data_IF_667825907580
#
_entry.id   IF_667825907580
#
_cell.length_a   1.000
_cell.length_b   1.000
_cell.length_c   1.000
_cell.angle_alpha   90.00
_cell.angle_beta   90.00
_cell.angle_gamma   90.00
#
_symmetry.space_group_name_H-M   'P 1'
#
loop_
_entity.id
_entity.type
_entity.pdbx_description
1 polymer ?
#
# COMPACT_ATOMS: atom_id res chain seq x y z
N UNK A 1 -18.63 -3.28 -0.91
CA UNK A 1 -20.50 -2.16 -0.33
C UNK A 1 -21.33 -2.58 0.28
N UNK A 2 -21.48 -3.91 0.80
CA UNK A 2 -22.37 -3.84 1.76
C UNK A 2 -23.11 -3.06 2.28
N UNK A 3 -21.62 -2.99 3.31
CA UNK A 3 -21.74 -2.13 4.69
C UNK A 3 -21.84 -0.59 4.63
N UNK A 4 -21.68 0.30 3.30
CA UNK A 4 -22.51 1.47 2.60
C UNK A 4 -23.96 1.48 2.78
N UNK A 5 -24.17 -0.13 2.00
CA UNK A 5 -25.62 -0.35 1.69
C UNK A 5 -26.19 -0.41 3.20
N UNK A 6 -25.99 -1.02 4.43
CA UNK A 6 -26.38 -0.80 5.39
C UNK A 6 -26.11 0.43 6.15
N UNK A 7 -25.40 1.17 6.35
CA UNK A 7 -24.82 2.66 6.41
C UNK A 7 -23.95 2.30 7.96
N UNK A 8 -23.67 1.11 7.88
CA UNK A 8 -22.31 0.87 8.53
C UNK A 8 -20.74 1.27 8.23
N UNK A 9 -20.25 1.49 9.32
CA UNK A 9 -18.90 1.89 8.88
C UNK A 9 -18.02 0.86 8.76
N UNK A 10 -17.23 1.04 8.22
CA UNK A 10 -16.18 -0.09 7.93
C UNK A 10 -14.99 0.91 6.66
N UNK A 11 -13.51 0.18 6.68
CA UNK A 11 -12.19 0.58 6.20
C UNK A 11 -11.52 -0.58 5.76
N UNK A 12 -11.48 -0.54 4.83
CA UNK A 12 -10.06 -1.35 4.05
C UNK A 12 -8.53 -0.43 4.08
N UNK A 13 -7.73 -0.80 4.44
CA UNK A 13 -6.46 -0.42 4.57
C UNK A 13 -5.47 -1.88 3.69
N UNK A 14 -4.63 -1.25 2.62
CA UNK A 14 -4.43 -1.96 1.58
C UNK A 14 -2.81 -1.48 1.27
N UNK A 15 -1.68 -2.07 1.79
CA UNK A 15 -0.42 -2.25 1.75
C UNK A 15 0.18 -2.82 1.27
N UNK A 16 0.84 -2.26 -0.07
CA UNK A 16 1.17 -3.51 -1.64
C UNK A 16 2.86 -2.44 -1.45
N UNK A 17 4.26 -3.64 -2.23
CA UNK A 17 5.50 -2.85 -2.53
C UNK A 17 5.10 -1.82 -3.19
N UNK A 18 5.55 -0.52 -3.52
CA UNK A 18 5.70 0.32 -4.67
C UNK A 18 5.58 -0.62 -5.85
N UNK A 19 6.41 -1.08 -6.74
CA UNK A 19 6.22 -2.17 -7.37
C UNK A 19 6.65 -3.25 -6.79
N UNK A 20 6.42 -4.26 -7.64
CA UNK A 20 6.93 -6.34 -7.21
C UNK A 20 8.34 -5.81 -7.16
N UNK A 21 9.27 -6.54 -6.97
CA UNK A 21 10.55 -7.02 -7.21
C UNK A 21 10.88 -7.32 -8.44
N UNK A 22 12.20 -6.46 -8.94
CA UNK A 22 12.57 -6.64 -10.27
C UNK A 22 12.83 -5.01 -10.93
N UNK A 23 13.26 -5.22 -11.92
CA UNK A 23 13.50 -4.23 -12.98
C UNK A 23 12.31 -3.18 -12.73
N UNK A 24 11.75 -2.01 -12.85
CA UNK A 24 10.67 -1.88 -12.67
C UNK A 24 9.99 -1.61 -14.11
N UNK A 25 10.67 -0.97 -15.12
CA UNK A 25 10.39 -0.98 -16.60
C UNK A 25 10.76 -2.50 -17.46
N UNK A 26 10.45 -3.47 -16.33
CA UNK A 26 10.62 -5.11 -16.65
C UNK A 26 8.86 -5.26 -17.48
N UNK A 27 9.04 -5.78 -19.05
CA UNK A 27 7.44 -6.19 -19.20
C UNK A 27 6.76 -6.67 -17.67
N UNK A 28 7.55 -8.03 -16.75
CA UNK A 28 7.14 -8.43 -16.11
C UNK A 28 6.56 -7.67 -15.16
N UNK A 29 7.02 -7.04 -14.13
CA UNK A 29 6.44 -5.55 -12.93
C UNK A 29 5.67 -4.52 -14.03
N UNK A 30 5.28 -4.29 -15.38
CA UNK A 30 4.58 -3.40 -15.98
C UNK A 30 3.19 -4.17 -16.20
N UNK A 31 3.57 -5.58 -16.26
CA UNK A 31 1.81 -6.09 -16.58
C UNK A 31 1.29 -6.58 -14.94
N UNK A 32 2.17 -6.91 -14.54
CA UNK A 32 1.44 -6.81 -13.15
C UNK A 32 0.90 -5.65 -11.98
N UNK A 33 1.76 -4.49 -12.56
CA UNK A 33 0.63 -3.15 -12.47
C UNK A 33 -0.30 -2.97 -13.04
N UNK A 34 -0.56 -3.10 -14.24
CA UNK A 34 -1.86 -3.03 -14.78
C UNK A 34 -2.72 -3.98 -14.45
N UNK A 35 -2.49 -5.24 -13.78
CA UNK A 35 -3.31 -5.74 -13.13
C UNK A 35 -3.79 -5.14 -11.66
N UNK A 36 -2.91 -4.75 -10.86
CA UNK A 36 -3.00 -4.07 -9.62
C UNK A 36 -4.01 -3.08 -9.92
N UNK A 37 -3.65 -2.10 -11.11
CA UNK A 37 -4.32 -1.26 -11.41
C UNK A 37 -5.73 -1.48 -11.67
N UNK A 38 -6.27 -2.58 -12.64
CA UNK A 38 -7.74 -3.17 -12.79
C UNK A 38 -8.51 -3.44 -11.84
N UNK A 39 -7.66 -3.88 -10.88
CA UNK A 39 -8.03 -4.52 -9.65
C UNK A 39 -8.73 -3.09 -8.35
N UNK A 40 -7.65 -2.24 -8.53
CA UNK A 40 -7.93 -0.95 -7.59
C UNK A 40 -9.11 -0.48 -8.34
N UNK A 41 -9.31 0.07 -9.47
CA UNK A 41 -10.06 0.70 -10.24
C UNK A 41 -11.62 -0.19 -10.35
N UNK A 42 -11.43 -1.54 -10.36
CA UNK A 42 -13.36 -2.24 -9.91
C UNK A 42 -13.46 -1.71 -8.44
N UNK A 43 -12.55 -2.12 -7.62
CA UNK A 43 -12.95 -2.39 -6.36
C UNK A 43 -13.59 -0.49 -6.10
N UNK A 44 -12.83 0.21 -6.63
CA UNK A 44 -13.42 1.74 -6.57
C UNK A 44 -14.55 2.14 -7.23
N UNK A 45 -14.63 1.73 -8.30
CA UNK A 45 -15.87 1.72 -9.14
C UNK A 45 -17.23 1.28 -8.46
N UNK A 46 -16.74 0.14 -7.90
CA UNK A 46 -17.79 -0.76 -6.86
C UNK A 46 -18.11 0.62 -5.90
N UNK A 47 -17.17 1.24 -5.12
CA UNK A 47 -17.27 1.72 -3.79
C UNK A 47 -18.39 2.96 -4.50
N UNK A 48 -17.50 3.42 -5.48
CA UNK A 48 -18.19 5.27 -5.52
C UNK A 48 -19.76 4.75 -6.38
N UNK A 49 -20.23 3.69 -7.15
CA UNK A 49 -21.08 3.69 -7.28
C UNK A 49 -22.00 3.36 -5.85
N UNK A 50 -22.17 2.78 -5.22
CA UNK A 50 -22.41 2.57 -3.91
C UNK A 50 -22.85 4.02 -3.10
N UNK A 51 -21.91 4.58 -2.84
CA UNK A 51 -22.09 5.69 -2.38
C UNK A 51 -23.30 6.89 -3.00
N UNK A 52 -23.00 6.33 -4.23
CA UNK A 52 -23.96 7.25 -5.09
C UNK A 52 -25.10 7.03 -5.37
N UNK A 53 -25.51 5.39 -5.64
CA UNK A 53 -26.75 4.81 -4.79
C UNK A 53 -27.26 5.30 -3.39
N UNK A 54 -26.32 6.04 -2.61
CA UNK A 54 -26.90 6.03 -1.50
C UNK A 54 -26.89 7.67 -1.15
N UNK A 55 -26.90 8.68 -2.14
CA UNK A 55 -26.83 9.93 -1.79
C UNK A 55 -25.25 10.15 -0.64
N UNK A 56 -25.00 9.58 -1.02
CA UNK A 56 -23.22 9.64 -0.01
C UNK A 56 -22.30 10.39 -0.29
N UNK A 57 -22.13 11.82 -0.22
CA UNK A 57 -20.84 12.41 -0.53
C UNK A 57 -19.56 12.19 0.35
N UNK A 58 -19.04 11.42 -0.13
CA UNK A 58 -17.51 11.20 0.70
C UNK A 58 -16.32 10.71 -0.22
N UNK A 59 -15.18 10.69 -0.08
CA UNK A 59 -14.18 10.05 -0.78
C UNK A 59 -13.88 8.75 -0.50
N UNK A 60 -14.41 8.19 -1.88
CA UNK A 60 -13.87 6.66 -1.69
C UNK A 60 -12.81 6.21 -1.22
N UNK A 61 -11.35 6.85 -1.16
CA UNK A 61 -10.42 6.87 0.33
C UNK A 61 -10.76 6.37 1.62
N UNK A 62 -11.81 6.98 1.98
CA UNK A 62 -12.41 7.00 3.76
C UNK A 62 -12.87 5.80 3.59
N UNK A 63 -13.25 4.73 2.44
CA UNK A 63 -13.69 3.46 2.88
C UNK A 63 -12.50 2.31 2.17
N UNK A 64 -11.95 2.57 1.20
CA UNK A 64 -10.46 2.29 1.32
C UNK A 64 -9.34 2.77 0.37
N UNK A 65 -8.62 2.15 1.00
CA UNK A 65 -6.70 2.96 0.83
C UNK A 65 -5.84 2.29 0.90
N UNK A 66 -5.10 2.67 -0.31
CA UNK A 66 -3.83 1.81 -0.77
C UNK A 66 -2.74 2.48 -0.11
N UNK A 67 -1.72 1.60 0.31
CA UNK A 67 -0.66 2.57 0.48
C UNK A 67 1.32 1.58 0.27
N UNK A 68 2.02 2.28 -0.03
CA UNK A 68 3.44 1.59 0.21
C UNK A 68 4.25 1.83 0.96
N UNK A 69 4.99 1.62 1.15
CA UNK A 69 6.69 1.37 2.30
C UNK A 69 7.50 1.85 1.64
N UNK A 70 8.32 3.36 1.94
CA UNK A 70 9.79 4.14 1.71
C UNK A 70 10.51 4.41 2.69
N UNK A 71 11.56 4.73 2.60
CA UNK A 71 12.34 5.28 2.86
C UNK A 71 13.08 6.50 2.45
N UNK A 72 13.43 7.26 3.33
CA UNK A 72 14.66 8.52 2.93
C UNK A 72 15.21 8.92 3.59
N UNK A 73 17.23 9.08 3.91
CA UNK A 73 17.60 9.58 4.65
C UNK A 73 18.96 10.41 4.51
N UNK A 74 18.94 11.27 4.89
CA UNK A 74 20.34 12.38 5.34
C UNK A 74 21.48 11.73 5.05
N UNK A 75 22.54 12.42 4.04
CA UNK A 75 23.55 11.84 4.26
C UNK A 75 24.03 11.91 5.40
N UNK A 76 24.67 11.16 6.59
CA UNK A 76 25.21 11.60 7.69
C UNK A 76 26.68 11.30 7.85
N UNK A 77 27.28 12.09 8.90
CA UNK A 77 29.10 12.64 8.56
C UNK A 77 29.64 10.52 8.87
N UNK A 78 29.98 10.10 8.29
CA UNK A 78 30.96 8.37 9.01
C UNK A 78 29.98 7.76 8.08
N UNK A 79 28.93 8.20 7.01
CA UNK A 79 28.32 6.98 6.55
C UNK A 79 29.25 6.37 5.55
N UNK A 80 29.35 4.98 5.49
CA UNK A 80 30.14 3.91 4.22
C UNK A 80 30.30 5.24 2.83
N UNK A 81 30.87 5.21 2.47
CA UNK A 81 31.51 5.49 1.21
C UNK A 81 31.56 4.34 0.52
N UNK A 82 31.17 3.82 -1.02
CA UNK A 82 31.31 3.20 -2.15
C UNK A 82 32.67 3.40 -2.65
N UNK A 83 33.09 2.61 -3.03
CA UNK A 83 34.63 2.64 -4.14
C UNK A 83 33.94 2.83 -5.18
N UNK A 84 33.43 2.48 -5.74
CA UNK A 84 32.86 2.45 -7.25
C UNK A 84 31.60 3.28 -6.88
N UNK A 85 31.13 4.02 -8.40
CA UNK A 85 29.30 5.03 -8.42
C UNK A 85 28.93 4.21 -9.56
N UNK A 86 27.39 4.31 -9.43
CA UNK A 86 26.60 3.91 -10.20
C UNK A 86 26.87 4.50 -11.61
N UNK A 87 26.63 3.97 -12.61
CA UNK A 87 26.41 4.42 -14.25
C UNK A 87 25.69 5.85 -14.46
N UNK A 88 26.03 7.31 -14.62
CA UNK A 88 25.05 8.31 -15.01
C UNK A 88 23.58 7.91 -16.13
N UNK A 89 22.81 8.47 -15.27
CA UNK A 89 21.87 8.44 -15.91
C UNK A 89 20.75 7.04 -16.02
N UNK A 90 21.35 6.35 -14.70
CA UNK A 90 20.21 5.52 -14.75
C UNK A 90 19.60 5.57 -13.31
N UNK A 91 19.18 4.56 -12.89
CA UNK A 91 17.48 4.65 -11.56
C UNK A 91 18.55 4.17 -10.78
N UNK A 92 19.90 3.62 -10.47
CA UNK A 92 20.51 3.54 -9.74
C UNK A 92 21.17 4.64 -9.39
N UNK A 93 22.24 5.69 -10.06
CA UNK A 93 22.90 6.99 -9.77
C UNK A 93 21.22 8.00 -9.70
N UNK A 94 20.49 8.12 -9.67
CA UNK A 94 19.00 8.75 -9.78
C UNK A 94 18.56 8.22 -8.30
N UNK A 95 18.38 7.31 -7.64
CA UNK A 95 17.87 6.84 -6.31
C UNK A 95 18.82 7.15 -5.45
N UNK A 96 20.26 6.54 -5.50
CA UNK A 96 21.17 6.74 -4.83
C UNK A 96 21.80 8.43 -4.38
N UNK A 97 21.48 9.38 -5.43
CA UNK A 97 21.50 10.92 -5.43
C UNK A 97 20.01 11.32 -4.31
N UNK A 98 18.58 10.93 -4.49
CA UNK A 98 17.99 11.19 -4.27
C UNK A 98 17.96 10.83 -2.71
N UNK A 99 18.87 9.72 -2.52
CA UNK A 99 18.48 9.26 -0.84
C UNK A 99 17.36 8.35 -0.69
N UNK A 100 16.55 8.20 -1.74
CA UNK A 100 15.41 7.48 -1.23
C UNK A 100 15.27 5.60 -1.98
N UNK A 101 14.67 5.10 -1.19
CA UNK A 101 14.53 4.05 -2.34
C UNK A 101 12.75 2.77 -1.19
N UNK A 102 12.16 2.25 -2.11
CA UNK A 102 11.06 1.46 -1.19
C UNK A 102 11.42 0.93 -0.10
N UNK A 103 10.84 0.77 0.52
CA UNK A 103 11.31 -0.67 1.90
C UNK A 103 9.91 -1.64 0.97
N UNK A 104 11.02 -2.29 0.80
CA UNK A 104 9.79 -3.66 -0.25
C UNK A 104 9.00 -4.61 0.64
N UNK A 105 7.48 -4.35 0.58
CA UNK A 105 6.01 -5.45 1.41
C UNK A 105 6.48 -6.59 0.47
N UNK A 106 6.98 -7.32 1.48
CA UNK A 106 7.03 -9.24 1.16
C UNK A 106 6.27 -9.54 1.77
N UNK A 107 5.29 -8.84 2.95
CA UNK A 107 4.41 -9.38 3.38
C UNK A 107 3.32 -10.30 2.65
N UNK A 108 2.73 -11.12 3.02
CA UNK A 108 1.50 -11.91 2.70
C UNK A 108 0.66 -12.05 4.69
N UNK A 109 -0.30 -10.66 5.00
CA UNK A 109 -0.74 -10.68 6.18
C UNK A 109 -2.26 -10.10 6.27
N UNK A 110 -3.04 -10.37 6.73
CA UNK A 110 -4.11 -10.00 7.00
C UNK A 110 -4.58 -9.65 8.34
N UNK A 111 -5.28 -9.09 8.70
CA UNK A 111 -5.83 -8.71 10.64
C UNK A 111 -6.98 -8.44 9.90
N UNK A 112 -8.25 -8.56 10.57
CA UNK A 112 -9.35 -8.54 10.51
C UNK A 112 -10.19 -8.17 12.18
N UNK A 113 -10.73 -7.12 12.43
CA UNK A 113 -11.39 -6.31 13.65
C UNK A 113 -10.38 -6.35 14.69
N UNK A 114 -9.21 -6.39 14.40
CA UNK A 114 -8.49 -6.67 15.98
C UNK A 114 -8.11 -7.87 16.25
N UNK A 115 -8.92 -9.05 16.29
CA UNK A 115 -9.31 -10.32 16.49
C UNK A 115 -8.73 -11.89 15.85
N UNK A 116 -8.38 -11.52 14.48
CA UNK A 116 -8.49 -12.67 13.60
C UNK A 116 -6.75 -12.11 12.47
N UNK A 117 -6.32 -13.01 12.42
CA UNK A 117 -4.76 -12.77 11.96
C UNK A 117 -4.68 -13.96 10.86
N UNK A 118 -3.97 -13.90 9.62
CA UNK A 118 -3.82 -14.60 8.97
C UNK A 118 -2.05 -13.94 8.24
N UNK A 119 -1.42 -15.08 8.40
CA UNK A 119 0.41 -14.94 8.16
C UNK A 119 0.46 -16.52 7.16
N UNK A 120 1.02 -15.98 6.11
CA UNK A 120 1.47 -16.81 4.92
C UNK A 120 2.62 -16.56 4.47
N UNK A 121 2.41 -17.59 3.09
CA UNK A 121 3.19 -17.73 1.66
C UNK A 121 2.69 -16.81 1.02
N UNK A 122 1.25 -17.58 0.73
CA UNK A 122 0.21 -17.26 -0.40
C UNK A 122 0.12 -15.26 -0.53
N UNK A 123 0.30 -14.61 -1.79
CA UNK A 123 0.18 -13.64 -2.44
C UNK A 123 -1.34 -13.13 -2.60
N UNK A 124 -1.94 -11.88 -2.81
CA UNK A 124 -3.32 -11.76 -3.24
C UNK A 124 -3.44 -11.78 -4.63
N UNK A 125 -2.88 -12.76 -5.10
CA UNK A 125 -2.77 -12.79 -6.87
C UNK A 125 -3.12 -14.49 -7.13
N UNK A 126 -3.72 -15.14 -8.26
CA UNK A 126 -4.24 -15.76 -8.98
C UNK A 126 -2.74 -17.23 -8.61
N UNK A 127 -1.69 -16.59 -8.80
CA UNK A 127 -0.43 -17.81 -8.87
C UNK A 127 -0.46 -17.81 -7.24
N UNK A 128 -1.31 -17.73 -6.20
CA UNK A 128 -0.77 -18.09 -4.99
C UNK A 128 -2.16 -18.28 -4.84
N UNK A 129 -3.56 -17.93 -4.93
CA UNK A 129 -4.75 -18.28 -4.35
C UNK A 129 -5.83 -18.95 -5.31
N UNK A 130 -5.22 -19.77 -6.44
CA UNK A 130 -5.54 -20.75 -7.24
C UNK A 130 -5.50 -22.28 -6.47
N UNK A 131 -4.77 -22.70 -5.73
CA UNK A 131 -4.04 -24.32 -5.15
C UNK A 131 -3.71 -25.01 -6.08
N UNK A 132 -3.51 -24.86 -7.18
CA UNK A 132 -2.97 -25.62 -8.06
C UNK A 132 -1.41 -25.10 -9.45
N UNK A 133 -1.34 -23.87 -8.62
CA UNK A 133 0.03 -23.32 -9.42
C UNK A 133 0.88 -23.41 -8.70
N UNK A 134 1.57 -22.02 -7.65
CA UNK A 134 2.04 -22.65 -6.71
C UNK A 134 1.88 -22.97 -5.28
N UNK A 135 2.48 -23.76 -4.79
CA UNK A 135 1.98 -24.83 -3.51
C UNK A 135 2.27 -23.43 -2.10
N UNK A 136 1.18 -23.22 -1.81
CA UNK A 136 1.33 -22.06 -0.72
C UNK A 136 0.94 -22.70 0.86
N UNK A 137 1.50 -22.00 2.10
CA UNK A 137 1.08 -22.53 3.63
C UNK A 137 0.61 -21.16 3.89
N UNK A 138 -0.33 -20.94 4.74
CA UNK A 138 -0.52 -20.13 5.82
C UNK A 138 -1.32 -21.03 6.87
N UNK A 139 -1.25 -19.88 7.89
CA UNK A 139 -2.36 -20.00 9.42
C UNK A 139 -3.26 -19.32 9.49
N UNK A 140 -4.42 -19.63 10.15
CA UNK A 140 -4.91 -18.38 10.70
C UNK A 140 -5.29 -18.73 12.24
N UNK A 141 -5.64 -17.45 12.90
CA UNK A 141 -5.89 -18.11 14.26
C UNK A 141 -6.58 -16.36 14.85
N UNK A 142 -7.02 -16.87 16.27
CA UNK A 142 -7.65 -15.63 17.03
C UNK A 142 -7.43 -16.37 18.69
N UNK A 143 -7.51 -15.15 19.36
CA UNK A 143 -7.83 -15.35 20.54
C UNK A 143 -9.11 -15.54 21.37
N UNK A 144 -9.72 -16.50 21.55
CA UNK A 144 -11.10 -16.68 22.15
C UNK A 144 -11.58 -16.37 23.25
N UNK A 145 -10.50 -15.48 24.42
CA UNK A 145 -11.07 -14.63 24.86
C UNK A 145 -11.06 -12.86 24.49
N UNK A 146 -10.36 -12.49 23.48
CA UNK A 146 -9.94 -11.20 23.16
C UNK A 146 -10.97 -11.41 21.42
N UNK A 147 -12.58 -11.33 21.48
CA UNK A 147 -13.25 -11.07 20.71
C UNK A 147 -13.86 -9.57 20.68
N UNK A 148 -13.93 -9.08 19.05
CA UNK A 148 -14.44 -7.86 19.07
C UNK A 148 -16.04 -7.83 19.19
N UNK A 149 -16.47 -8.72 19.84
CA UNK A 149 -18.17 -9.22 19.77
C UNK A 149 -19.10 -8.31 20.49
N UNK A 150 -18.45 -7.70 22.17
CA UNK A 150 -18.76 -7.39 22.76
C UNK A 150 -18.19 -5.73 23.26
N UNK A 151 -16.77 -6.05 23.15
CA UNK A 151 -16.14 -4.74 23.18
C UNK A 151 -14.73 -4.98 22.30
N UNK A 152 -14.32 -4.05 22.11
CA UNK A 152 -12.97 -3.99 21.32
C UNK A 152 -11.85 -5.24 21.33
N UNK A 153 -11.50 -5.89 20.68
CA UNK A 153 -10.32 -6.76 20.66
C UNK A 153 -9.11 -6.20 21.56
N UNK A 154 -8.17 -6.43 22.19
CA UNK A 154 -7.34 -6.02 22.94
C UNK A 154 -5.98 -6.80 22.96
N UNK A 155 -6.27 -7.86 22.18
CA UNK A 155 -5.19 -9.23 22.49
C UNK A 155 -3.74 -8.53 21.99
N UNK A 156 -3.61 -9.72 21.87
CA UNK A 156 -2.24 -10.08 20.55
C UNK A 156 -2.10 -9.26 19.28
N UNK A 157 -3.39 -9.67 18.63
CA UNK A 157 -3.74 -9.42 17.22
C UNK A 157 -3.45 -7.47 17.11
N UNK A 158 -4.25 -7.32 18.00
CA UNK A 158 -4.40 -5.61 18.33
C UNK A 158 -3.20 -5.44 18.98
N UNK A 159 -2.25 -5.48 19.65
CA UNK A 159 -1.21 -5.31 20.10
C UNK A 159 -0.25 -4.95 18.73
N UNK A 160 -0.13 -6.38 17.67
CA UNK A 160 0.47 -6.38 16.83
C UNK A 160 0.66 -5.25 15.71
N UNK A 161 -0.73 -5.44 15.50
CA UNK A 161 -1.20 -4.01 14.49
C UNK A 161 -0.72 -2.78 14.90
N UNK A 162 -0.83 -2.24 16.25
CA UNK A 162 -0.50 -1.10 16.86
C UNK A 162 0.88 -1.00 16.75
N UNK A 163 1.72 -1.93 16.84
CA UNK A 163 3.32 -2.23 16.57
C UNK A 163 3.30 -1.97 15.29
N UNK A 164 2.71 -2.27 14.53
CA UNK A 164 3.11 -2.48 12.52
C UNK A 164 2.44 -1.14 12.44
N UNK A 165 1.58 -0.37 12.53
CA UNK A 165 1.04 1.09 12.89
C UNK A 165 1.94 2.31 13.38
N UNK A 166 3.13 1.72 14.42
CA UNK A 166 3.98 2.73 15.40
C UNK A 166 5.12 2.48 13.77
N UNK A 167 5.59 1.43 13.33
CA UNK A 167 6.48 1.32 12.70
C UNK A 167 6.15 1.98 11.33
N UNK A 168 5.23 2.18 10.43
CA UNK A 168 5.18 2.60 9.42
C UNK A 168 4.53 4.33 9.67
N UNK A 169 3.99 4.44 10.61
CA UNK A 169 3.38 6.03 10.81
C UNK A 169 4.48 6.69 11.73
N UNK A 170 4.96 5.85 12.20
CA UNK A 170 6.35 7.22 13.30
C UNK A 170 6.05 7.42 14.36
N UNK A 171 4.26 6.62 14.81
CA UNK A 171 3.84 7.37 15.85
C UNK A 171 2.86 6.36 16.26
N UNK A 172 2.23 6.46 17.71
CA UNK A 172 1.17 5.99 18.27
C UNK A 172 0.09 7.37 18.14
N UNK A 173 -0.89 6.95 18.27
CA UNK A 173 -2.22 8.28 18.64
C UNK A 173 -3.70 7.31 18.64
N UNK A 174 -4.42 7.72 19.86
CA UNK A 174 -5.82 7.72 20.27
C UNK A 174 -6.61 6.87 19.18
N UNK A 175 -7.14 8.04 18.06
CA UNK A 175 -7.67 7.36 16.70
C UNK A 175 -7.24 6.40 16.30
N UNK A 176 -6.22 5.74 16.28
CA UNK A 176 -5.76 4.45 15.77
C UNK A 176 -6.05 3.28 16.73
N UNK A 177 -6.24 3.23 17.92
CA UNK A 177 -7.36 2.16 18.53
C UNK A 177 -8.40 1.75 17.58
N UNK A 178 -9.14 2.66 16.93
CA UNK A 178 -10.57 2.35 15.81
C UNK A 178 -10.24 2.40 14.45
N UNK A 179 -9.51 1.50 14.28
CA UNK A 179 -9.29 1.67 12.76
C UNK A 179 -10.14 1.84 11.65
N UNK A 180 -11.51 1.12 12.14
CA UNK A 180 -13.02 1.48 11.84
C UNK A 180 -13.85 3.04 11.69
N UNK A 181 -13.33 3.67 12.43
CA UNK A 181 -13.61 5.09 12.03
C UNK A 181 -12.97 5.89 11.32
N UNK A 182 -13.91 7.26 10.70
CA UNK A 182 -13.61 8.01 10.00
C UNK A 182 -12.28 8.67 9.95
N UNK A 183 -12.46 9.07 11.23
CA UNK A 183 -11.04 10.31 11.96
C UNK A 183 -9.74 9.41 11.92
N UNK A 184 -9.93 8.08 12.12
CA UNK A 184 -8.90 7.17 11.71
C UNK A 184 -8.16 6.96 10.48
N UNK A 185 -9.04 6.77 9.38
CA UNK A 185 -9.05 7.07 8.16
C UNK A 185 -8.32 8.19 7.46
N UNK A 186 -8.85 9.26 7.85
CA UNK A 186 -8.61 10.67 7.06
C UNK A 186 -7.20 11.09 8.08
N UNK A 187 -6.95 10.09 9.51
CA UNK A 187 -5.69 10.75 10.04
C UNK A 187 -4.80 10.00 9.34
N UNK A 188 -4.72 8.77 9.03
CA UNK A 188 -3.90 7.59 7.94
C UNK A 188 -3.33 8.53 6.86
N UNK A 189 -4.76 8.63 5.94
CA UNK A 189 -4.31 9.30 4.67
C UNK A 189 -3.81 10.31 4.70
N UNK A 190 -4.22 11.24 5.70
CA UNK A 190 -3.04 12.48 5.46
C UNK A 190 -1.69 12.55 5.95
N UNK A 191 -1.22 12.11 6.87
CA UNK A 191 0.15 11.09 7.51
C UNK A 191 0.76 10.66 6.23
N UNK A 192 0.22 9.57 5.19
CA UNK A 192 0.68 8.63 4.16
C UNK A 192 1.09 9.56 2.68
N UNK A 193 0.12 10.95 3.18
CA UNK A 193 -0.15 11.85 1.90
C UNK A 193 1.79 12.60 2.37
N UNK A 194 1.14 13.07 3.38
CA UNK A 194 2.38 13.78 3.47
C UNK A 194 3.77 13.08 3.63
N UNK A 195 3.65 11.89 3.71
CA UNK A 195 4.80 11.42 3.60
C UNK A 195 5.61 11.25 2.38
N UNK A 196 4.22 10.89 1.40
CA UNK A 196 4.72 10.86 0.09
C UNK A 196 5.16 12.60 -0.69
N UNK A 197 4.34 13.11 0.21
CA UNK A 197 4.82 14.62 -0.39
C UNK A 197 6.74 14.73 0.03
N UNK A 198 7.03 13.94 1.26
CA UNK A 198 8.51 14.53 1.57
C UNK A 198 9.01 13.30 0.64
N UNK A 199 8.52 12.25 0.53
CA UNK A 199 9.37 10.92 -0.32
C UNK A 199 9.95 11.11 -1.92
N UNK A 200 8.52 12.43 -2.45
CA UNK A 200 8.93 12.58 -4.08
C UNK A 200 9.44 13.80 -3.97
N UNK A 201 9.45 14.74 -2.64
CA UNK A 201 10.18 16.16 -3.32
C UNK A 201 11.53 15.99 -3.56
N UNK A 202 12.14 16.57 -4.79
CA UNK A 202 13.43 17.14 -5.24
C UNK A 202 14.05 17.54 -3.69
N UNK A 203 13.72 18.10 -2.41
CA UNK A 203 14.06 18.21 -1.36
C UNK A 203 14.63 17.91 -0.26
N UNK A 204 16.13 17.78 0.12
CA UNK A 204 16.08 16.13 1.15
C UNK A 204 16.40 17.04 2.24
N UNK A 205 15.62 17.72 3.46
CA UNK A 205 16.03 17.81 4.61
C UNK A 205 16.35 17.24 6.11
N UNK A 206 15.32 16.83 6.01
CA UNK A 206 15.43 15.62 7.44
C UNK A 206 14.90 13.96 6.71
N UNK A 207 15.55 13.14 7.60
CA UNK A 207 14.87 12.06 7.18
C UNK A 207 13.49 11.70 7.33
N UNK A 208 12.75 10.42 6.58
CA UNK A 208 11.74 10.57 6.50
C UNK A 208 11.03 10.06 7.88
N UNK A 209 9.74 11.06 8.43
CA UNK A 209 9.72 10.37 9.87
C UNK A 209 8.86 9.13 10.20
N UNK A 210 8.90 8.29 9.21
CA UNK A 210 7.44 7.12 9.20
C UNK A 210 7.82 6.34 7.61
N UNK A 211 7.06 5.38 7.27
CA UNK A 211 7.35 5.07 6.28
C UNK A 211 6.29 4.81 5.07
N UNK A 212 5.03 4.37 6.24
CA UNK A 212 3.46 4.71 4.96
C UNK A 212 3.25 5.74 4.17
N UNK A 213 3.66 5.23 2.93
CA UNK A 213 2.97 6.60 1.72
C UNK A 213 1.89 6.15 1.39
N UNK A 214 1.05 7.35 0.62
CA UNK A 214 0.36 7.51 -0.12
C UNK A 214 0.50 6.58 -1.83
N UNK A 215 -0.07 5.36 -2.17
CA UNK A 215 -0.17 4.78 -2.89
C UNK A 215 -0.01 5.90 -4.20
N UNK A 216 0.65 6.14 -5.34
CA UNK A 216 0.70 7.09 -5.97
C UNK A 216 0.15 7.30 -7.05
N UNK A 217 -1.42 6.89 -6.83
CA UNK A 217 -2.44 7.36 -7.98
C UNK A 217 -3.73 7.87 -7.52
N UNK A 218 -4.26 8.78 -8.43
CA UNK A 218 -5.89 9.18 -8.29
C UNK A 218 -6.30 8.54 -8.18
N UNK A 219 -7.79 9.00 -8.12
CA UNK A 219 -9.04 7.82 -8.19
C UNK A 219 -10.09 9.20 -8.26
N UNK A 220 -10.70 8.75 -9.46
CA UNK A 220 -11.60 10.08 -10.21
C UNK A 220 -12.88 9.46 -9.46
N UNK A 221 -14.21 10.61 -9.55
CA UNK A 221 -15.42 10.42 -8.91
C UNK A 221 -16.22 9.56 -9.91
N UNK A 222 -15.80 8.50 -10.68
CA UNK A 222 -16.48 7.50 -11.60
C UNK A 222 -15.77 6.35 -10.76
N UNK A 223 -14.68 5.90 -9.92
CA UNK A 223 -13.81 4.87 -9.76
C UNK A 223 -12.95 4.86 -10.40
N UNK A 224 -12.47 5.59 -12.03
CA UNK A 224 -11.37 5.22 -12.67
C UNK A 224 -10.19 5.82 -11.76
N UNK A 225 -8.84 4.71 -12.24
CA UNK A 225 -7.58 4.89 -11.11
C UNK A 225 -7.00 5.64 -12.03
N UNK A 226 -6.27 7.30 -11.84
CA UNK A 226 -5.36 8.17 -12.74
C UNK A 226 -4.23 8.30 -12.15
N UNK A 227 -3.08 8.30 -13.19
CA UNK A 227 -1.89 8.96 -12.56
C UNK A 227 -2.30 10.42 -11.60
N UNK A 228 -1.20 10.50 -10.89
CA UNK A 228 -0.89 11.66 -10.08
C UNK A 228 -0.21 12.66 -10.62
N UNK A 229 -0.75 13.80 -10.71
CA UNK A 229 -0.33 15.32 -11.43
C UNK A 229 1.45 15.28 -11.41
N UNK A 230 2.02 15.12 -12.59
CA UNK A 230 3.81 14.98 -12.68
C UNK A 230 4.24 13.84 -12.28
N UNK A 231 3.77 12.46 -12.12
CA UNK A 231 3.96 11.40 -10.99
C UNK A 231 3.44 10.16 -12.15
N UNK A 232 3.79 10.55 -13.57
CA UNK A 232 3.26 9.09 -14.73
C UNK A 232 4.72 8.20 -13.88
N UNK A 233 5.98 7.94 -13.87
CA UNK A 233 6.53 7.22 -13.29
C UNK A 233 6.90 7.58 -11.82
N UNK A 234 7.40 6.06 -11.52
CA UNK A 234 7.73 6.23 -10.00
C UNK A 234 8.97 6.76 -9.89
N UNK A 235 9.47 7.80 -8.92
CA UNK A 235 10.51 8.74 -8.71
C UNK A 235 11.87 7.63 -8.68
N UNK A 236 12.46 8.39 -9.44
CA UNK A 236 14.06 7.64 -9.76
C UNK A 236 13.75 6.95 -10.94
N UNK A 237 12.65 6.49 -11.38
CA UNK A 237 12.59 5.51 -12.42
C UNK A 237 12.10 6.26 -14.26
N UNK A 238 12.16 5.11 -15.11
CA UNK A 238 10.88 5.09 -16.12
C UNK A 238 10.04 4.38 -16.24
N UNK A 239 9.22 3.50 -14.94
CA UNK A 239 8.62 3.19 -14.89
C UNK A 239 7.21 3.29 -14.66
N UNK A 240 6.22 2.84 -15.21
CA UNK A 240 5.32 3.75 -15.17
C UNK A 240 4.00 3.58 -13.96
N UNK A 241 3.76 4.15 -13.29
CA UNK A 241 2.95 3.83 -11.67
C UNK A 241 1.96 2.65 -12.26
N UNK A 242 1.45 3.11 -13.43
CA UNK A 242 -0.26 2.53 -13.58
C UNK A 242 0.56 1.16 -14.18
N UNK A 243 1.49 0.80 -14.82
CA UNK A 243 1.65 -0.37 -15.58
C UNK A 243 1.88 -0.58 -16.89
N UNK A 244 1.71 -1.37 -17.73
CA UNK A 244 1.58 -1.80 -18.90
C UNK A 244 1.28 -2.80 -18.89
N UNK A 245 -0.33 -3.10 -19.79
CA UNK A 245 0.13 -4.76 -20.05
C UNK A 245 1.06 -5.04 -21.21
N UNK A 246 1.00 -6.47 -21.08
CA UNK A 246 1.97 -6.87 -21.76
C UNK A 246 1.52 -7.60 -22.98
N UNK A 247 2.12 -7.47 -24.51
CA UNK A 247 1.88 -8.49 -25.54
C UNK A 247 2.46 -9.53 -25.37
N UNK A 248 3.25 -9.87 -25.11
CA UNK A 248 4.08 -11.21 -25.14
C UNK A 248 4.15 -11.94 -23.94
N UNK A 249 3.62 -11.98 -22.67
CA UNK A 249 3.45 -12.49 -21.74
C UNK A 249 2.16 -12.91 -21.26
N UNK A 250 1.13 -14.15 -21.34
CA UNK A 250 0.08 -14.25 -20.88
C UNK A 250 0.12 -14.77 -19.44
N UNK A 251 -1.25 -13.91 -19.44
CA UNK A 251 -1.60 -13.54 -18.11
C UNK A 251 -1.04 -14.69 -17.00
N UNK A 252 -1.07 -15.81 -17.59
CA UNK A 252 -0.93 -17.24 -16.24
C UNK A 252 0.44 -16.69 -15.74
N UNK A 253 1.62 -16.13 -16.28
CA UNK A 253 2.52 -15.93 -16.15
C UNK A 253 2.65 -14.78 -14.77
N UNK A 254 1.75 -13.17 -14.89
CA UNK A 254 1.21 -12.19 -14.26
C UNK A 254 0.50 -11.92 -13.66
N UNK A 255 -0.54 -13.06 -13.29
CA UNK A 255 -2.42 -13.16 -12.96
C UNK A 255 -1.93 -13.50 -11.41
#
# INVERSE_FOLDING_TARGET
VSKIEAGERFTVYVVVPMWPEGVPESGSVQAILDWQRRTMEMMYTDITEALQAKGIEANPKDYLTFFCLGNREVKQAGEYQPEEQPEADTDYSRAQEARRFMIYVHTKMMIVDDEYIIIGSANINQRSMDGARDSEIAMGGYQPYHLATRQPARGQIHGFRMALWYEHLGMLDDVFQRPESLECVQKVNRIAEKYWDMYSSDDLQQDLPGHLLSYPIGVASDGVVTELPGMEYFPDTRARVLGAKSDYMPPILTS
#
